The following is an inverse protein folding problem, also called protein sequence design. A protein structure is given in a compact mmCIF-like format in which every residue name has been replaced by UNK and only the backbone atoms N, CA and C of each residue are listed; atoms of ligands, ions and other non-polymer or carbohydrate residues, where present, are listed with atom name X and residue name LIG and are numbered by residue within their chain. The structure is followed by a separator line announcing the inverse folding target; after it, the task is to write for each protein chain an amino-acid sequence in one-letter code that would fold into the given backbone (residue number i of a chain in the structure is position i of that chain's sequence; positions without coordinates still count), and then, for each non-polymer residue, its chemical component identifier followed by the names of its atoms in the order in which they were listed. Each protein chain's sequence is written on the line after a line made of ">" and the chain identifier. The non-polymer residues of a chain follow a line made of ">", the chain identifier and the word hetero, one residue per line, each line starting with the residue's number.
data_IF_816183597158
#
_entry.id   IF_816183597158
#
_cell.length_a   1.000
_cell.length_b   1.000
_cell.length_c   1.000
_cell.angle_alpha   90.00
_cell.angle_beta   90.00
_cell.angle_gamma   90.00
#
_symmetry.space_group_name_H-M   'P 1'
#
loop_
_entity.id
_entity.type
_entity.pdbx_description
1 polymer ?
#
# COMPACT_ATOMS: atom_id res chain seq x y z
N UNK A 1 36.93 4.04 -10.26
CA UNK A 1 35.39 3.42 -11.24
C UNK A 1 34.12 3.01 -10.74
N UNK A 2 33.54 3.91 -11.07
CA UNK A 2 32.24 3.86 -10.42
C UNK A 2 31.34 2.87 -11.22
N UNK A 3 30.99 1.46 -10.42
CA UNK A 3 30.47 0.51 -10.89
C UNK A 3 29.14 0.71 -11.64
N UNK A 4 28.75 1.58 -12.16
CA UNK A 4 27.37 1.59 -13.03
C UNK A 4 27.17 0.34 -13.57
N UNK A 5 25.73 -0.55 -12.66
CA UNK A 5 25.37 -1.08 -13.61
C UNK A 5 23.96 -0.70 -14.45
N UNK A 6 23.83 -0.98 -15.65
CA UNK A 6 22.86 -0.76 -16.86
C UNK A 6 21.94 -2.18 -17.41
N UNK A 7 20.47 -1.41 -17.33
CA UNK A 7 19.60 -2.40 -17.40
C UNK A 7 18.82 -1.45 -19.03
N UNK A 8 18.06 -2.16 -19.86
CA UNK A 8 17.19 -1.28 -20.70
C UNK A 8 15.65 -1.77 -20.96
N UNK A 9 14.90 -1.17 -20.23
CA UNK A 9 13.49 -1.79 -20.74
C UNK A 9 12.33 -0.87 -21.30
N UNK A 10 11.68 -1.48 -22.87
CA UNK A 10 11.16 -0.42 -22.94
C UNK A 10 11.43 0.35 -23.62
N UNK A 11 11.00 2.03 -23.48
CA UNK A 11 11.80 2.84 -24.11
C UNK A 11 13.01 3.79 -23.13
N UNK A 12 13.01 2.80 -21.78
CA UNK A 12 13.85 3.47 -21.12
C UNK A 12 15.17 2.70 -20.62
N UNK A 13 16.44 3.49 -20.25
CA UNK A 13 17.83 3.21 -19.69
C UNK A 13 17.69 3.23 -18.76
N UNK A 14 18.10 2.39 -18.15
CA UNK A 14 18.54 2.44 -16.31
C UNK A 14 19.46 2.34 -15.73
N UNK A 15 20.28 2.73 -14.95
CA UNK A 15 21.63 2.59 -14.53
C UNK A 15 21.59 2.76 -12.56
N UNK A 16 22.73 1.98 -12.12
CA UNK A 16 22.44 2.00 -10.65
C UNK A 16 23.82 2.16 -10.19
N UNK A 17 23.88 3.12 -9.28
CA UNK A 17 25.18 3.70 -9.25
C UNK A 17 25.40 4.89 -8.19
N UNK A 18 26.36 4.36 -6.91
CA UNK A 18 26.70 5.32 -5.75
C UNK A 18 25.47 5.04 -5.13
N UNK A 19 25.08 4.48 -5.06
CA UNK A 19 23.23 3.93 -3.78
C UNK A 19 22.70 4.80 -4.34
N UNK A 20 22.45 5.25 -5.44
CA UNK A 20 20.92 5.60 -6.39
C UNK A 20 20.92 4.99 -7.50
N UNK A 21 19.59 4.78 -7.72
CA UNK A 21 18.85 4.50 -9.00
C UNK A 21 18.40 5.88 -9.73
N UNK A 22 18.97 5.32 -11.03
CA UNK A 22 18.68 6.41 -12.42
C UNK A 22 18.00 6.40 -13.49
N UNK A 23 16.78 6.59 -14.30
CA UNK A 23 15.91 6.61 -15.30
C UNK A 23 16.38 7.62 -16.30
N UNK A 24 16.42 7.19 -17.36
CA UNK A 24 15.83 8.01 -18.39
C UNK A 24 15.37 7.80 -19.74
N UNK A 25 14.51 8.35 -20.60
CA UNK A 25 14.44 8.19 -21.63
C UNK A 25 15.58 7.28 -22.84
N UNK A 26 15.19 6.21 -23.88
CA UNK A 26 16.01 5.89 -24.72
C UNK A 26 16.26 7.16 -25.92
N UNK A 27 15.17 7.79 -25.60
CA UNK A 27 15.31 8.75 -26.73
C UNK A 27 15.95 10.52 -26.19
N UNK A 28 16.46 10.25 -24.83
CA UNK A 28 17.10 11.49 -23.55
C UNK A 28 18.28 11.11 -23.21
N UNK A 29 18.94 11.91 -23.21
CA UNK A 29 20.45 12.10 -22.77
C UNK A 29 20.18 12.54 -21.10
N UNK A 30 19.18 13.32 -20.62
CA UNK A 30 18.82 13.53 -19.44
C UNK A 30 18.68 11.97 -18.55
N UNK A 31 19.22 12.29 -17.34
CA UNK A 31 19.18 10.88 -16.17
C UNK A 31 18.38 11.45 -14.95
N UNK A 32 17.14 11.21 -14.49
CA UNK A 32 16.95 11.68 -13.73
C UNK A 32 16.90 10.22 -12.28
N UNK A 33 17.07 11.13 -10.82
CA UNK A 33 17.61 10.24 -10.20
C UNK A 33 16.40 9.92 -9.78
N UNK A 34 15.60 8.28 -9.19
CA UNK A 34 14.95 7.73 -8.39
C UNK A 34 15.42 7.87 -6.98
N UNK A 35 15.10 8.65 -6.56
CA UNK A 35 14.78 8.98 -4.97
C UNK A 35 13.93 8.02 -3.96
N UNK A 36 14.78 8.12 -3.28
CA UNK A 36 14.22 7.15 -2.09
C UNK A 36 12.68 7.36 -1.93
N UNK A 37 11.68 6.50 -0.95
CA UNK A 37 10.61 7.34 -0.48
C UNK A 37 10.68 7.95 0.09
N UNK A 38 10.22 9.18 0.42
CA UNK A 38 10.21 10.66 0.33
C UNK A 38 9.14 10.85 1.98
N UNK A 39 8.39 9.63 2.38
CA UNK A 39 7.16 9.85 3.74
C UNK A 39 7.89 9.52 4.79
N UNK A 40 7.81 10.76 5.86
CA UNK A 40 8.66 10.52 7.27
C UNK A 40 7.92 9.22 8.09
N UNK A 41 6.77 8.63 7.53
CA UNK A 41 6.37 7.34 8.00
C UNK A 41 7.46 6.20 7.88
N UNK A 42 7.94 6.42 6.09
CA UNK A 42 8.85 5.23 5.59
C UNK A 42 10.18 4.89 6.43
N UNK A 43 10.63 5.65 6.94
CA UNK A 43 11.82 5.46 7.72
C UNK A 43 11.94 4.39 8.59
N UNK A 44 10.81 3.69 9.80
CA UNK A 44 10.70 2.89 10.85
C UNK A 44 11.25 1.90 10.31
N UNK A 45 12.26 1.32 10.95
CA UNK A 45 12.76 0.00 10.83
C UNK A 45 11.72 -1.24 11.34
N UNK A 46 11.51 -2.33 10.43
CA UNK A 46 10.49 -3.26 11.03
C UNK A 46 9.61 -4.17 10.73
N UNK A 47 9.06 -2.92 9.38
CA UNK A 47 7.68 -3.71 9.16
C UNK A 47 8.32 -3.67 6.89
N UNK A 48 7.43 -4.60 6.91
CA UNK A 48 7.06 -4.50 5.27
C UNK A 48 6.48 -3.60 4.70
N UNK A 49 7.06 -3.02 3.38
CA UNK A 49 6.03 -1.98 2.85
C UNK A 49 6.44 -1.82 0.89
N UNK A 50 5.25 -1.43 0.52
CA UNK A 50 5.36 -1.28 -0.65
C UNK A 50 5.30 0.07 -1.27
N UNK A 51 6.13 0.99 -2.09
CA UNK A 51 5.89 2.25 -2.44
C UNK A 51 6.19 2.63 -3.69
N UNK A 52 5.32 3.34 -4.44
CA UNK A 52 5.57 3.67 -5.86
C UNK A 52 6.73 4.61 -6.57
N UNK A 53 7.50 4.51 -6.68
CA UNK A 53 8.86 5.65 -7.19
C UNK A 53 7.91 6.66 -7.78
N UNK A 54 8.86 8.00 -7.81
CA UNK A 54 7.84 9.09 -8.18
C UNK A 54 7.97 8.73 -9.63
N UNK A 55 8.83 8.15 -10.69
CA UNK A 55 8.96 7.97 -11.68
C UNK A 55 9.50 7.04 -12.54
N UNK A 56 9.38 6.57 -13.41
CA UNK A 56 9.64 4.86 -13.82
C UNK A 56 8.48 3.75 -13.63
N UNK A 57 8.54 2.54 -13.90
CA UNK A 57 7.70 1.19 -13.64
C UNK A 57 8.21 1.03 -12.71
N UNK A 58 8.79 1.66 -11.46
CA UNK A 58 9.11 0.88 -10.34
C UNK A 58 8.69 1.16 -9.32
N UNK A 59 9.19 0.44 -8.36
CA UNK A 59 8.23 0.21 -6.63
C UNK A 59 9.49 -0.05 -5.45
N UNK A 60 9.80 0.91 -4.72
CA UNK A 60 10.31 0.91 -3.68
C UNK A 60 9.47 -0.55 -2.72
N UNK A 61 10.96 -1.54 -2.17
CA UNK A 61 9.78 -2.48 -1.39
C UNK A 61 10.69 -2.59 -0.28
N UNK A 62 10.19 -3.11 0.97
CA UNK A 62 10.99 -3.38 2.27
C UNK A 62 10.40 -4.59 2.59
N UNK A 63 10.71 -5.73 3.12
CA UNK A 63 10.37 -6.58 4.19
C UNK A 63 10.62 -6.51 5.23
N UNK A 64 10.39 -6.57 6.54
CA UNK A 64 10.62 -6.91 7.86
C UNK A 64 11.72 -6.17 8.36
N UNK A 65 12.17 -4.94 8.75
CA UNK A 65 13.49 -4.60 9.07
C UNK A 65 14.45 -4.72 7.73
N UNK A 66 14.53 -5.16 6.53
CA UNK A 66 15.23 -4.95 5.69
C UNK A 66 15.36 -3.70 4.97
N UNK A 67 16.37 -3.33 4.47
CA UNK A 67 16.63 -1.71 3.36
C UNK A 67 15.62 -1.71 2.89
N UNK A 68 15.24 -0.91 1.95
CA UNK A 68 14.57 -0.78 0.89
C UNK A 68 15.30 -1.33 -0.54
N UNK A 69 14.93 -1.83 -1.37
CA UNK A 69 15.14 -2.09 -2.43
C UNK A 69 14.44 -2.05 -3.72
N UNK A 70 14.69 -1.35 -4.25
CA UNK A 70 13.89 -0.90 -5.73
C UNK A 70 13.72 -2.10 -6.56
N UNK A 71 12.69 -2.81 -6.88
CA UNK A 71 12.32 -3.84 -7.45
C UNK A 71 11.27 -2.91 -8.66
N UNK A 72 11.73 -3.76 -10.49
CA UNK A 72 10.89 -3.39 -11.44
C UNK A 72 9.51 -3.90 -11.13
N UNK A 73 8.30 -3.11 -11.46
CA UNK A 73 6.90 -3.35 -11.40
C UNK A 73 7.06 -3.66 -13.17
N UNK A 74 6.83 -4.92 -13.26
CA UNK A 74 6.69 -5.69 -14.39
C UNK A 74 4.94 -5.43 -14.92
N UNK A 75 4.64 -4.69 -15.58
CA UNK A 75 3.37 -4.01 -16.00
C UNK A 75 2.87 -5.02 -17.18
N UNK A 76 3.87 -5.74 -17.47
CA UNK A 76 3.17 -6.82 -18.52
C UNK A 76 4.17 -7.92 -18.35
N UNK A 77 3.41 -9.32 -18.10
CA UNK A 77 4.25 -11.09 -18.34
C UNK A 77 5.15 -11.35 -17.04
N UNK A 78 4.62 -12.75 -17.04
CA UNK A 78 4.32 -13.28 -16.41
C UNK A 78 5.98 -14.65 -15.77
N UNK A 79 6.44 -14.62 -14.67
CA UNK A 79 7.75 -15.27 -13.85
C UNK A 79 8.90 -15.12 -14.51
N UNK A 80 9.41 -14.57 -13.48
CA UNK A 80 11.11 -15.42 -13.30
C UNK A 80 12.11 -14.63 -12.24
N UNK A 81 11.99 -14.81 -10.90
CA UNK A 81 13.21 -14.77 -9.91
C UNK A 81 12.94 -15.05 -8.68
N UNK A 82 13.48 -16.15 -8.19
CA UNK A 82 13.50 -16.61 -7.05
C UNK A 82 12.65 -17.37 -6.26
N UNK A 83 11.90 -18.83 -6.82
CA UNK A 83 11.37 -19.75 -5.91
C UNK A 83 11.32 -19.44 -4.30
N UNK A 84 11.13 -18.40 -3.51
CA UNK A 84 10.22 -18.87 -2.79
C UNK A 84 8.53 -19.41 -2.90
N UNK A 85 8.46 -20.15 -3.49
CA UNK A 85 6.55 -20.13 -3.75
C UNK A 85 5.92 -19.04 -3.38
N UNK A 86 5.35 -18.80 -4.07
CA UNK A 86 4.15 -17.61 -3.73
C UNK A 86 3.68 -18.20 -2.48
N UNK A 87 3.38 -17.18 -1.37
CA UNK A 87 2.44 -17.87 -0.30
C UNK A 87 1.56 -18.02 -1.07
N UNK A 88 0.58 -19.47 -0.60
CA UNK A 88 -0.35 -20.24 -1.26
C UNK A 88 -1.64 -19.17 -0.59
N UNK A 89 -1.62 -18.88 0.57
CA UNK A 89 -2.53 -17.52 0.69
C UNK A 89 -2.27 -16.00 0.45
N UNK A 90 -3.31 -15.34 0.51
CA UNK A 90 -3.47 -14.05 0.31
C UNK A 90 -2.86 -13.16 1.77
N UNK A 91 -2.33 -12.24 1.35
CA UNK A 91 -1.84 -11.08 2.60
C UNK A 91 -3.23 -10.46 2.81
N UNK A 92 -2.97 -9.39 3.62
CA UNK A 92 -3.91 -8.77 4.38
C UNK A 92 -2.92 -6.95 4.45
N UNK A 93 -3.18 -6.24 3.62
CA UNK A 93 -2.51 -4.86 3.58
C UNK A 93 -3.59 -3.77 3.81
N UNK A 94 -3.33 -2.17 4.50
CA UNK A 94 -3.66 -1.46 4.75
C UNK A 94 -3.12 -0.59 3.46
N UNK A 95 -4.19 -0.06 2.17
CA UNK A 95 -3.43 0.67 1.15
C UNK A 95 -3.93 2.19 1.33
N UNK A 96 -2.78 2.93 1.27
CA UNK A 96 -3.07 4.41 1.22
C UNK A 96 -2.89 4.85 -0.18
N UNK A 97 -4.51 6.03 -0.32
CA UNK A 97 -4.55 5.86 -1.83
C UNK A 97 -4.76 7.99 -1.58
N UNK A 98 -4.08 8.45 -2.28
CA UNK A 98 -3.85 9.62 -2.53
C UNK A 98 -5.59 10.20 -3.06
N UNK A 99 -5.80 11.36 -1.99
CA UNK A 99 -6.93 12.24 -2.96
C UNK A 99 -7.09 13.51 -3.38
N UNK A 100 -7.84 14.75 -3.20
CA UNK A 100 -7.45 16.05 -3.48
C UNK A 100 -6.42 16.73 -2.96
N UNK A 101 -6.18 17.34 -3.30
CA UNK A 101 -4.93 18.46 -2.21
C UNK A 101 -5.69 18.73 -0.95
N UNK A 102 -5.10 18.58 -0.15
CA UNK A 102 -5.46 18.94 1.50
C UNK A 102 -6.09 17.86 2.18
N UNK A 103 -6.81 17.16 1.10
CA UNK A 103 -7.85 15.98 1.63
C UNK A 103 -6.83 14.61 2.48
N UNK A 104 -7.10 14.36 3.64
CA UNK A 104 -6.19 13.09 4.13
C UNK A 104 -6.49 12.15 3.10
N UNK A 105 -5.34 10.99 3.36
CA UNK A 105 -5.35 9.90 2.21
C UNK A 105 -6.65 8.71 2.48
N UNK A 106 -7.02 8.28 1.30
CA UNK A 106 -8.26 7.18 1.70
C UNK A 106 -7.72 5.87 1.88
N UNK A 107 -8.13 5.26 3.10
CA UNK A 107 -7.64 3.67 4.12
C UNK A 107 -8.61 3.11 2.73
N UNK A 108 -8.09 1.69 2.82
CA UNK A 108 -8.31 0.38 2.18
C UNK A 108 -8.01 -0.63 2.62
N UNK A 109 -8.38 -1.48 3.11
CA UNK A 109 -8.60 -2.77 3.65
C UNK A 109 -8.36 -3.62 2.64
N UNK A 110 -7.36 -4.20 2.19
CA UNK A 110 -7.08 -5.12 0.52
C UNK A 110 -6.25 -6.83 1.05
N UNK A 111 -7.04 -7.45 0.42
CA UNK A 111 -6.89 -9.02 0.77
C UNK A 111 -6.71 -9.54 -0.49
N UNK A 112 -5.20 -9.63 -1.03
CA UNK A 112 -4.80 -9.94 -2.00
C UNK A 112 -3.39 -11.27 -2.08
N UNK A 113 -3.19 -12.07 -2.55
CA UNK A 113 -1.93 -12.64 -3.20
C UNK A 113 -0.63 -11.27 -4.13
N UNK A 114 0.40 -11.35 -3.56
CA UNK A 114 1.52 -10.52 -3.88
C UNK A 114 1.35 -10.34 -5.45
N UNK A 115 1.09 -9.18 -6.13
CA UNK A 115 1.30 -9.06 -7.79
C UNK A 115 -0.44 -9.26 -8.22
N UNK A 116 -1.37 -9.93 -7.62
CA UNK A 116 -2.73 -9.91 -8.16
C UNK A 116 -3.60 -9.12 -7.90
N UNK A 117 -4.35 -9.16 -8.53
CA UNK A 117 -5.95 -8.53 -8.20
C UNK A 117 -6.34 -9.14 -6.84
N UNK A 118 -7.34 -8.69 -6.01
CA UNK A 118 -7.71 -8.80 -4.79
C UNK A 118 -9.02 -8.32 -4.38
N UNK A 119 -9.51 -8.47 -2.75
CA UNK A 119 -10.73 -7.83 -2.05
C UNK A 119 -10.25 -6.81 -1.77
N UNK A 120 -11.30 -5.66 -1.85
CA UNK A 120 -11.31 -4.41 -1.62
C UNK A 120 -12.56 -3.76 -0.58
N UNK A 121 -12.03 -3.76 0.68
CA UNK A 121 -13.18 -3.35 1.52
C UNK A 121 -12.49 -1.85 1.80
N UNK A 122 -13.55 -1.18 1.67
CA UNK A 122 -13.27 0.48 2.48
C UNK A 122 -15.00 1.35 2.59
N UNK A 123 -14.72 2.39 2.64
CA UNK A 123 -15.81 3.23 2.99
C UNK A 123 -15.70 4.46 1.91
N UNK A 124 -16.29 4.95 1.33
CA UNK A 124 -15.93 6.14 0.58
C UNK A 124 -17.69 7.15 0.24
N UNK A 125 -17.57 8.50 0.28
CA UNK A 125 -18.18 9.62 0.13
C UNK A 125 -17.24 10.64 1.26
N UNK A 126 -18.76 11.34 1.20
CA UNK A 126 -18.11 12.76 2.32
C UNK A 126 -18.34 12.40 3.89
N UNK A 127 -17.87 13.07 5.03
CA UNK A 127 -17.25 12.66 6.03
C UNK A 127 -18.90 12.48 6.99
N UNK A 128 -20.08 13.25 6.19
CA UNK A 128 -21.40 13.40 6.73
C UNK A 128 -21.79 12.16 6.31
N UNK A 129 -21.49 11.60 5.23
CA UNK A 129 -22.14 10.63 4.49
C UNK A 129 -21.23 9.54 3.77
N UNK A 130 -20.34 8.73 4.47
CA UNK A 130 -19.95 7.31 3.90
C UNK A 130 -20.81 6.18 4.00
N UNK A 131 -20.60 5.98 2.91
CA UNK A 131 -20.82 4.54 2.15
C UNK A 131 -20.30 3.09 2.22
N UNK A 132 -20.05 1.98 2.66
CA UNK A 132 -19.64 0.68 2.38
C UNK A 132 -19.47 0.30 0.99
N UNK A 133 -18.15 0.24 1.05
CA UNK A 133 -18.14 -0.82 -0.39
C UNK A 133 -17.22 -2.06 -0.65
N UNK A 134 -17.50 -2.84 -1.10
CA UNK A 134 -16.93 -4.10 -1.42
C UNK A 134 -16.32 -4.22 -3.13
N UNK A 135 -15.48 -4.36 -3.38
CA UNK A 135 -14.48 -4.80 -4.42
C UNK A 135 -13.52 -5.78 -4.86
N UNK A 136 -14.80 -6.66 -5.79
CA UNK A 136 -13.86 -8.06 -5.77
C UNK A 136 -12.96 -7.75 -7.25
N UNK A 137 -12.05 -8.41 -6.90
CA UNK A 137 -10.82 -8.64 -8.32
C UNK A 137 -10.50 -7.23 -9.18
N UNK A 138 -10.00 -6.35 -7.77
CA UNK A 138 -9.35 -5.33 -8.05
C UNK A 138 -7.91 -5.27 -8.17
N UNK A 139 -7.40 -4.18 -8.84
CA UNK A 139 -6.11 -4.49 -8.80
C UNK A 139 -5.91 -2.64 -8.51
N UNK A 140 -5.88 -2.67 -6.78
CA UNK A 140 -5.72 -1.49 -6.04
C UNK A 140 -4.00 -0.79 -6.19
N UNK A 141 -3.32 -1.91 -6.00
CA UNK A 141 -1.49 -1.48 -5.88
C UNK A 141 -1.19 -0.77 -7.46
N UNK A 142 -1.78 -1.33 -8.21
CA UNK A 142 -1.63 -0.64 -9.66
C UNK A 142 -2.74 0.75 -9.98
N UNK A 143 -3.58 1.26 -9.09
CA UNK A 143 -4.47 2.03 -9.25
C UNK A 143 -3.20 4.05 -9.40
N UNK A 144 -4.35 4.34 -10.24
CA UNK A 144 -3.23 5.69 -10.05
C UNK A 144 -3.15 6.92 -8.88
N UNK A 145 -4.08 6.05 -8.07
CA UNK A 145 -4.39 6.66 -6.94
C UNK A 145 -3.37 6.03 -5.95
N UNK A 146 -3.10 5.08 -6.04
CA UNK A 146 -1.71 4.05 -5.25
C UNK A 146 -1.13 4.99 -4.11
N UNK A 147 -0.29 5.41 -3.24
CA UNK A 147 0.50 5.73 -2.55
C UNK A 147 1.71 5.02 -1.81
N UNK A 148 0.99 3.73 -1.06
CA UNK A 148 1.84 3.52 -0.69
C UNK A 148 0.49 2.30 0.06
N UNK A 149 1.44 0.87 0.55
CA UNK A 149 0.90 -0.25 1.29
C UNK A 149 1.89 -1.17 2.46
N UNK A 150 1.37 -1.34 3.39
CA UNK A 150 1.67 -2.00 4.87
C UNK A 150 0.78 -3.31 4.97
N UNK A 151 2.13 -4.63 4.68
CA UNK A 151 1.68 -5.49 5.01
C UNK A 151 1.17 -5.75 6.21
N UNK A 152 0.05 -6.02 6.38
CA UNK A 152 -0.42 -6.17 8.15
C UNK A 152 -0.10 -7.99 9.00
N UNK A 153 -0.59 -8.84 7.15
CA UNK A 153 -0.62 -10.27 7.55
C UNK A 153 0.20 -10.80 6.69
N UNK A 154 1.42 -11.51 6.18
CA UNK A 154 1.80 -11.97 5.13
C UNK A 154 1.33 -13.24 4.43
N UNK A 155 0.30 -14.06 5.66
CA UNK A 155 -0.11 -15.38 5.09
C UNK A 155 -1.26 -15.42 5.95
N UNK A 156 -2.32 -14.84 5.12
CA UNK A 156 -3.40 -15.13 5.95
C UNK A 156 -4.53 -16.30 5.64
N UNK A 157 -4.85 -16.61 6.79
CA UNK A 157 -5.53 -18.23 6.71
C UNK A 157 -7.40 -17.67 5.95
N UNK A 158 -7.50 -19.09 5.95
CA UNK A 158 -9.03 -18.57 5.24
C UNK A 158 -9.85 -18.23 6.26
N UNK A 159 -9.72 -18.52 7.62
CA UNK A 159 -10.29 -18.32 8.66
C UNK A 159 -10.47 -16.41 8.93
N UNK A 160 -9.18 -16.57 8.94
CA UNK A 160 -8.98 -14.93 9.10
C UNK A 160 -9.60 -13.92 8.25
N UNK A 161 -9.41 -14.25 6.43
CA UNK A 161 -10.14 -13.60 5.54
C UNK A 161 -11.33 -13.66 5.91
N UNK A 162 -12.29 -14.61 6.71
CA UNK A 162 -13.98 -14.59 6.91
C UNK A 162 -13.94 -13.71 7.81
N UNK A 163 -12.56 -13.33 8.61
CA UNK A 163 -12.79 -12.70 9.98
C UNK A 163 -12.59 -11.09 9.17
N UNK A 164 -11.99 -10.95 8.40
CA UNK A 164 -11.76 -9.30 7.32
C UNK A 164 -12.80 -9.17 6.96
N UNK A 165 -13.31 -10.00 6.31
CA UNK A 165 -15.20 -9.83 5.28
C UNK A 165 -16.08 -9.07 6.80
N UNK A 166 -16.00 -10.13 7.86
CA UNK A 166 -16.91 -9.97 8.67
C UNK A 166 -17.14 -8.92 9.28
N UNK A 167 -15.52 -7.84 9.77
CA UNK A 167 -16.14 -6.96 10.68
C UNK A 167 -15.85 -6.11 9.27
N UNK A 168 -15.39 -6.16 8.20
CA UNK A 168 -16.09 -4.88 7.11
C UNK A 168 -17.09 -4.74 6.98
N UNK A 169 -17.86 -5.65 7.13
CA UNK A 169 -19.58 -5.97 6.55
C UNK A 169 -20.32 -5.14 7.10
N UNK A 170 -19.95 -5.60 9.13
CA UNK A 170 -20.56 -5.36 10.04
C UNK A 170 -20.23 -3.77 10.68
N UNK A 171 -19.48 -3.21 10.65
CA UNK A 171 -18.74 -2.03 10.90
C UNK A 171 -19.69 -0.88 10.07
N UNK A 172 -20.07 0.04 10.87
CA UNK A 172 -21.02 1.04 10.72
C UNK A 172 -19.90 2.01 10.28
N UNK A 173 -20.12 2.33 8.78
CA UNK A 173 -19.67 3.78 7.96
C UNK A 173 -19.74 4.95 8.76
N UNK A 174 -18.55 5.93 8.54
CA UNK A 174 -18.89 7.33 9.58
C UNK A 174 -20.28 7.99 8.47
N UNK A 175 -20.75 8.66 9.41
CA UNK A 175 -22.14 9.17 9.51
C UNK A 175 -21.87 10.70 10.56
N UNK A 176 -22.21 11.92 9.75
CA UNK A 176 -22.54 13.19 10.79
C UNK A 176 -24.04 13.71 10.15
N UNK A 177 -24.65 14.22 10.84
CA UNK A 177 -26.19 15.05 10.48
C UNK A 177 -25.45 16.39 9.70
N UNK A 178 -24.22 16.83 10.09
CA UNK A 178 -23.18 18.24 9.41
C UNK A 178 -21.85 18.28 9.69
N UNK A 179 -21.08 18.76 9.03
CA UNK A 179 -19.74 18.93 8.72
C UNK A 179 -19.34 19.33 10.76
N UNK A 180 -19.89 20.26 11.03
CA UNK A 180 -19.81 20.46 12.34
C UNK A 180 -19.69 19.18 13.67
N UNK A 181 -20.85 18.29 13.26
CA UNK A 181 -20.69 16.80 13.93
C UNK A 181 -20.05 15.76 13.39
N UNK A 182 -19.09 15.75 12.81
CA UNK A 182 -18.00 15.31 11.93
C UNK A 182 -17.09 14.64 12.96
N UNK A 183 -17.04 13.78 13.38
CA UNK A 183 -15.78 13.35 14.39
C UNK A 183 -14.46 12.03 13.60
N UNK A 184 -15.20 11.68 12.44
CA UNK A 184 -14.35 10.57 11.93
C UNK A 184 -14.89 10.70 10.51
N UNK A 185 -13.64 9.82 9.62
CA UNK A 185 -13.70 9.84 8.28
C UNK A 185 -13.33 7.95 7.76
N UNK A 186 -12.99 7.86 6.84
CA UNK A 186 -12.70 6.44 6.44
C UNK A 186 -11.26 5.96 6.96
N UNK A 187 -10.07 7.03 7.91
CA UNK A 187 -9.42 6.17 7.72
C UNK A 187 -9.89 5.56 9.79
N UNK A 188 -10.86 6.41 10.00
CA UNK A 188 -10.93 5.51 11.62
C UNK A 188 -12.25 4.78 11.02
N UNK A 189 -12.63 4.28 10.36
CA UNK A 189 -13.56 3.48 9.75
C UNK A 189 -12.63 2.01 9.41
N UNK A 190 -11.64 2.43 8.80
CA UNK A 190 -10.43 1.26 8.81
C UNK A 190 -9.63 0.67 10.16
N UNK A 191 -9.43 2.12 10.89
CA UNK A 191 -8.91 1.51 11.86
C UNK A 191 -9.76 0.48 13.11
N UNK A 192 -11.10 1.01 13.41
CA UNK A 192 -11.90 0.02 14.26
C UNK A 192 -11.99 -1.60 13.48
N UNK A 193 -12.51 -1.48 11.98
CA UNK A 193 -12.21 -2.79 11.29
C UNK A 193 -10.88 -4.01 11.89
N UNK A 194 -9.52 -2.71 11.46
CA UNK A 194 -8.31 -3.37 12.07
C UNK A 194 -7.81 -3.49 13.45
N UNK A 195 -8.74 -2.85 14.63
CA UNK A 195 -8.82 -3.09 15.91
C UNK A 195 -9.25 -4.62 15.45
N UNK A 196 -10.61 -4.71 15.32
CA UNK A 196 -11.57 -5.91 16.08
C UNK A 196 -10.43 -7.04 15.32
N UNK A 197 -9.91 -7.00 14.11
CA UNK A 197 -9.17 -8.03 13.86
C UNK A 197 -7.59 -8.23 14.67
N UNK A 198 -7.18 -7.03 15.20
CA UNK A 198 -6.49 -7.26 16.70
C UNK A 198 -7.02 -8.09 17.59
N UNK A 199 -8.42 -7.51 18.19
CA UNK A 199 -8.76 -8.14 19.14
C UNK A 199 -8.75 -9.80 18.97
N UNK A 200 -8.93 -10.31 17.98
CA UNK A 200 -8.88 -11.33 17.55
C UNK A 200 -7.41 -12.07 16.94
N UNK A 201 -6.30 -11.25 17.70
CA UNK A 201 -4.95 -12.07 17.21
C UNK A 201 -4.54 -12.16 16.13
N UNK A 202 -5.16 -11.44 14.83
CA UNK A 202 -4.95 -11.58 13.91
C UNK A 202 -3.82 -10.84 13.71
N UNK A 203 -3.93 -9.20 13.68
CA UNK A 203 -2.99 -8.48 13.58
C UNK A 203 -2.36 -8.28 15.07
N UNK A 204 -1.00 -8.08 14.86
CA UNK A 204 -0.06 -7.90 15.88
C UNK A 204 -0.73 -6.54 16.46
N UNK A 205 0.05 -6.74 18.16
CA UNK A 205 -0.61 -5.40 19.14
C UNK A 205 0.56 -3.93 17.54
N UNK A 206 2.12 -4.41 17.96
CA UNK A 206 2.69 -3.47 17.08
C UNK A 206 2.48 -2.46 16.19
N UNK A 207 1.40 -3.41 15.14
CA UNK A 207 0.70 -2.74 13.80
C UNK A 207 -0.12 -2.29 14.18
N UNK A 208 -1.16 -2.31 15.08
CA UNK A 208 -2.26 -1.60 15.52
C UNK A 208 -1.63 -0.23 15.77
N UNK A 209 -0.99 -0.69 16.79
CA UNK A 209 0.15 0.76 17.35
C UNK A 209 0.45 1.88 15.99
N UNK A 210 0.76 1.31 15.47
CA UNK A 210 1.30 2.08 13.80
C UNK A 210 0.58 2.70 13.62
N UNK A 211 -0.50 1.51 13.06
CA UNK A 211 -1.97 2.12 12.19
C UNK A 211 -2.80 3.49 13.09
N UNK A 212 -2.66 3.26 14.16
CA UNK A 212 -3.41 4.18 14.86
C UNK A 212 -2.59 5.76 14.81
N UNK A 213 -1.52 5.38 15.27
CA UNK A 213 -0.12 6.57 15.03
C UNK A 213 -0.23 7.62 13.31
N UNK A 214 -0.69 6.85 12.45
CA UNK A 214 -0.61 7.56 11.39
C UNK A 214 -2.29 7.86 10.65
N UNK A 215 -3.38 7.74 11.62
CA UNK A 215 -4.63 8.43 11.52
C UNK A 215 -4.66 10.08 11.35
N UNK A 216 -4.88 11.11 10.48
CA UNK A 216 -5.07 11.98 10.24
C UNK A 216 -6.19 12.84 10.64
N UNK A 217 -6.24 14.22 11.38
CA UNK A 217 -7.11 14.71 11.98
C UNK A 217 -8.22 14.93 10.81
N UNK A 218 -9.37 14.76 11.55
CA UNK A 218 -10.87 15.70 10.72
C UNK A 218 -10.57 16.73 10.45
N UNK A 219 -11.00 17.01 9.28
CA UNK A 219 -11.49 18.29 8.56
C UNK A 219 -12.49 18.96 8.26
#
# INVERSE_FOLDING_TARGET
>A
MSNWQYSTHGDYVYAYGDQTAYIRHTDSQEWTAIYSPTSNATIRQGFGGIERASEGPFTWRRKGGSPWTLQETNFDEDASQETTLPPENPSLSLVLQKQAEGEPDHWSIFVAREGQVGEVYQVKGDAESMRYLYGPNIDLVNSLSYKNSYILVQDLSATAQAWVKHYAESETPPSAPNRAAVTENCQGWTYRVLYKLYEKDIISQEKIAMIHGMIEPVR
#
